data_IF_226029013978
#
_entry.id   IF_226029013978
#
_cell.length_a   1.000
_cell.length_b   1.000
_cell.length_c   1.000
_cell.angle_alpha   90.00
_cell.angle_beta   90.00
_cell.angle_gamma   90.00
#
_symmetry.space_group_name_H-M   'P 1'
#
loop_
_entity.id
_entity.type
_entity.pdbx_description
1 polymer ?
#
# COMPACT_ATOMS: atom_id res chain seq x y z
N UNK A 1 -15.90 -31.04 27.94
CA UNK A 1 -15.46 -29.12 27.52
C UNK A 1 -14.88 -29.17 26.69
N UNK A 2 -15.53 -28.97 25.18
CA UNK A 2 -15.01 -28.55 23.97
C UNK A 2 -14.46 -27.11 24.29
N UNK A 3 -13.45 -26.85 24.76
CA UNK A 3 -13.04 -25.32 24.81
C UNK A 3 -12.79 -25.30 23.07
N UNK A 4 -13.94 -24.74 22.59
CA UNK A 4 -13.72 -24.09 21.18
C UNK A 4 -13.03 -22.62 21.55
N UNK A 5 -11.33 -23.27 20.97
CA UNK A 5 -10.53 -22.01 20.62
C UNK A 5 -11.33 -20.80 19.92
N UNK A 6 -11.77 -20.24 19.99
CA UNK A 6 -11.72 -18.94 18.66
C UNK A 6 -10.77 -18.19 18.36
N UNK A 7 -9.87 -18.97 16.91
CA UNK A 7 -9.37 -18.33 16.63
C UNK A 7 -9.56 -17.20 16.17
N UNK A 8 -9.28 -16.05 16.90
CA UNK A 8 -9.61 -14.97 16.34
C UNK A 8 -8.96 -14.35 14.82
N UNK A 9 -9.57 -14.07 13.93
CA UNK A 9 -9.51 -13.80 12.87
C UNK A 9 -9.69 -12.60 12.19
N UNK A 10 -8.19 -12.16 12.01
CA UNK A 10 -8.13 -10.77 11.92
C UNK A 10 -7.98 -10.41 10.05
N UNK A 11 -8.65 -9.41 9.48
CA UNK A 11 -8.15 -9.08 8.12
C UNK A 11 -8.60 -7.50 8.11
N UNK A 12 -7.07 -6.73 7.22
CA UNK A 12 -7.04 -5.96 6.84
C UNK A 12 -7.26 -5.85 5.26
N UNK A 13 -7.84 -4.66 5.02
CA UNK A 13 -8.39 -4.05 3.46
C UNK A 13 -7.90 -2.85 3.19
N UNK A 14 -7.17 -3.18 1.82
CA UNK A 14 -7.12 -1.62 1.10
C UNK A 14 -8.18 -1.95 -0.29
N UNK A 15 -8.58 -0.75 -0.42
CA UNK A 15 -9.80 -0.84 -1.31
C UNK A 15 -9.24 0.56 -2.73
N UNK A 16 -8.85 0.92 -3.53
CA UNK A 16 -9.22 1.87 -4.68
C UNK A 16 -10.15 2.17 -5.43
N UNK A 17 -10.66 2.56 -5.72
CA UNK A 17 -11.74 3.08 -6.94
C UNK A 17 -11.15 4.27 -7.87
N UNK A 18 -10.90 4.23 -8.62
CA UNK A 18 -10.47 4.92 -10.03
C UNK A 18 -11.41 5.50 -11.25
N UNK A 19 -11.42 6.95 -10.66
CA UNK A 19 -11.93 7.40 -12.17
C UNK A 19 -10.85 7.83 -12.86
N UNK A 20 -10.88 7.26 -14.09
CA UNK A 20 -9.70 7.56 -15.24
C UNK A 20 -9.94 8.60 -16.60
N UNK A 21 -11.40 9.75 -16.01
CA UNK A 21 -11.90 10.48 -16.57
C UNK A 21 -11.88 11.93 -15.96
N UNK A 22 -11.64 11.70 -14.73
CA UNK A 22 -11.51 12.99 -13.50
C UNK A 22 -10.16 12.82 -13.34
N UNK A 23 -9.42 11.61 -13.13
CA UNK A 23 -8.30 11.28 -12.56
C UNK A 23 -9.00 11.30 -11.04
N UNK A 24 -9.35 10.93 -10.21
CA UNK A 24 -10.11 10.71 -9.39
C UNK A 24 -9.61 9.47 -8.52
N UNK A 25 -8.99 9.23 -7.42
CA UNK A 25 -8.87 8.18 -6.75
C UNK A 25 -9.92 8.04 -5.09
N UNK A 26 -11.14 7.21 -4.87
CA UNK A 26 -11.53 6.93 -3.77
C UNK A 26 -10.72 5.59 -2.96
N UNK A 27 -9.95 5.74 -2.07
CA UNK A 27 -9.27 4.74 -1.29
C UNK A 27 -10.08 4.78 0.35
N UNK A 28 -10.10 3.67 0.33
CA UNK A 28 -10.40 2.85 2.01
C UNK A 28 -9.31 1.67 2.52
N UNK A 29 -9.12 2.23 3.32
CA UNK A 29 -8.31 1.75 4.07
C UNK A 29 -8.83 0.74 5.32
N UNK A 30 -8.91 -0.55 5.93
CA UNK A 30 -9.59 -0.81 6.75
C UNK A 30 -8.32 -1.65 7.79
N UNK A 31 -7.85 -1.41 8.96
CA UNK A 31 -6.60 -1.83 9.44
C UNK A 31 -5.52 -2.12 8.88
N UNK A 32 -5.45 -1.68 7.34
CA UNK A 32 -4.58 -2.25 6.71
C UNK A 32 -3.04 -1.15 7.04
N UNK A 33 -1.95 -1.72 6.43
CA UNK A 33 -0.67 -1.13 6.27
C UNK A 33 -0.20 -0.03 5.81
N UNK A 34 0.47 0.43 5.02
CA UNK A 34 0.87 1.52 4.59
C UNK A 34 0.38 1.51 3.47
N UNK A 35 0.09 2.18 2.50
CA UNK A 35 0.24 2.62 0.88
C UNK A 35 0.87 3.92 0.80
N UNK A 36 0.98 4.26 -0.06
CA UNK A 36 1.77 4.88 -1.09
C UNK A 36 1.21 6.05 -2.36
N UNK A 37 1.54 6.94 -2.70
CA UNK A 37 1.21 7.66 -3.84
C UNK A 37 1.89 8.23 -4.34
N UNK A 38 2.90 7.33 -5.99
CA UNK A 38 3.88 8.00 -6.06
C UNK A 38 4.11 9.01 -7.68
N UNK A 39 4.08 10.43 -7.46
CA UNK A 39 3.84 11.24 -8.39
C UNK A 39 5.79 12.13 -8.74
N UNK A 40 5.57 12.49 -9.54
CA UNK A 40 6.66 12.83 -10.41
C UNK A 40 7.91 13.65 -9.28
N UNK A 41 7.63 13.82 -8.87
CA UNK A 41 7.93 15.26 -7.72
C UNK A 41 7.31 14.58 -6.18
N UNK A 42 6.62 13.96 -5.85
CA UNK A 42 6.32 13.58 -4.43
C UNK A 42 5.75 11.93 -4.37
N UNK A 43 6.07 11.77 -3.24
CA UNK A 43 5.64 10.20 -2.60
C UNK A 43 4.68 11.21 -1.34
N UNK A 44 3.91 10.76 -1.19
CA UNK A 44 2.42 10.76 -0.36
C UNK A 44 2.45 9.41 0.25
N UNK A 45 2.15 9.29 1.75
CA UNK A 45 2.02 8.26 2.71
C UNK A 45 0.57 8.25 3.14
N UNK A 46 0.11 7.14 2.16
CA UNK A 46 -1.67 6.70 3.24
C UNK A 46 -1.65 5.94 3.84
N UNK A 47 -1.98 6.50 5.15
CA UNK A 47 -2.24 5.42 6.45
C UNK A 47 -3.23 5.20 6.93
N UNK A 48 -3.75 4.52 7.50
CA UNK A 48 -4.59 4.14 8.37
C UNK A 48 -4.66 4.00 9.49
N UNK A 49 -6.37 5.07 9.81
CA UNK A 49 -6.42 5.01 11.71
C UNK A 49 -7.53 4.01 11.98
N UNK A 50 -7.88 3.21 11.12
CA UNK A 50 -9.03 2.23 11.43
C UNK A 50 -8.12 0.48 12.45
N UNK A 51 -8.84 0.26 13.28
CA UNK A 51 -8.13 -1.48 13.60
C UNK A 51 -8.48 -2.29 12.65
N UNK A 52 -7.79 -3.10 12.53
CA UNK A 52 -8.45 -4.46 11.78
C UNK A 52 -9.80 -4.65 12.06
N UNK A 53 -10.45 -5.48 10.72
CA UNK A 53 -11.36 -6.20 11.14
C UNK A 53 -11.42 -7.40 11.97
N UNK A 54 -12.53 -7.91 12.92
CA UNK A 54 -12.62 -8.86 13.84
C UNK A 54 -12.23 -8.25 14.95
N UNK A 55 -11.59 -7.37 15.20
CA UNK A 55 -11.51 -7.11 16.69
C UNK A 55 -12.48 -6.53 17.42
N UNK A 56 -12.89 -4.98 16.39
CA UNK A 56 -14.08 -4.94 17.31
C UNK A 56 -15.53 -5.11 16.37
N UNK A 57 -16.58 -4.81 17.51
CA UNK A 57 -17.56 -4.32 16.31
C UNK A 57 -18.06 -3.56 15.79
N UNK A 58 -18.45 -2.89 14.59
CA UNK A 58 -18.66 -1.67 14.36
C UNK A 58 -16.94 -1.41 13.85
N UNK A 59 -16.62 -1.46 12.53
CA UNK A 59 -15.57 -0.87 11.96
C UNK A 59 -15.77 0.53 11.33
N UNK A 60 -14.96 1.68 11.63
CA UNK A 60 -14.93 2.68 10.50
C UNK A 60 -13.78 2.83 9.89
N UNK A 61 -13.68 2.06 8.74
CA UNK A 61 -12.53 2.86 7.75
C UNK A 61 -12.05 3.84 7.92
N UNK A 62 -10.79 3.93 7.27
CA UNK A 62 -10.32 5.60 6.85
C UNK A 62 -10.30 5.67 5.51
N UNK A 63 -11.12 6.50 5.05
CA UNK A 63 -11.21 7.03 3.82
C UNK A 63 -10.99 7.98 3.03
N UNK A 64 -10.36 8.36 1.69
CA UNK A 64 -9.91 9.48 1.49
C UNK A 64 -9.75 9.55 -0.25
N UNK A 65 -10.20 10.84 -0.66
CA UNK A 65 -9.99 11.16 -1.87
C UNK A 65 -8.99 11.64 -2.47
N UNK A 66 -8.24 11.28 -3.46
CA UNK A 66 -6.90 11.60 -4.20
C UNK A 66 -6.91 11.97 -5.49
N UNK A 67 -6.68 13.25 -5.63
CA UNK A 67 -6.41 13.42 -7.51
C UNK A 67 -4.77 13.04 -7.74
N UNK A 68 -5.45 12.45 -8.73
CA UNK A 68 -4.25 11.71 -9.27
C UNK A 68 -3.70 12.34 -11.03
N UNK A 69 -2.24 12.47 -11.28
CA UNK A 69 -2.13 13.21 -12.30
C UNK A 69 -1.67 11.45 -13.63
N UNK A 70 -1.51 11.96 -14.61
CA UNK A 70 -1.16 10.90 -15.75
C UNK A 70 0.31 10.63 -15.37
N UNK A 71 0.56 9.01 -15.24
CA UNK A 71 2.04 8.27 -14.80
C UNK A 71 1.58 8.40 -13.26
N UNK A 72 1.15 8.53 -12.42
CA UNK A 72 1.21 8.44 -11.00
C UNK A 72 0.66 6.82 -10.89
N UNK A 73 1.77 6.71 -9.73
CA UNK A 73 1.40 5.17 -9.46
C UNK A 73 0.47 4.88 -8.06
N UNK A 74 -0.13 4.42 -7.73
CA UNK A 74 -0.73 4.02 -6.38
C UNK A 74 0.10 2.84 -6.22
N UNK A 75 0.59 2.65 -4.47
CA UNK A 75 1.12 1.17 -4.10
C UNK A 75 0.73 0.91 -2.88
N UNK A 76 0.40 -0.50 -3.17
CA UNK A 76 -0.12 -0.90 -1.11
C UNK A 76 0.87 -2.00 -0.94
N UNK A 77 0.98 -1.98 0.34
CA UNK A 77 2.20 -2.94 0.79
C UNK A 77 1.57 -3.76 1.85
N UNK A 78 1.80 -4.89 2.23
CA UNK A 78 1.62 -5.40 3.41
C UNK A 78 2.59 -5.04 4.88
N UNK A 79 2.02 -5.41 5.41
CA UNK A 79 2.96 -5.40 7.00
C UNK A 79 4.51 -6.09 7.30
N UNK A 80 4.41 -6.86 6.27
CA UNK A 80 6.31 -7.64 6.29
C UNK A 80 7.07 -6.36 5.57
N UNK A 81 6.41 -6.01 4.95
CA UNK A 81 7.06 -5.17 3.91
C UNK A 81 7.66 -4.19 4.91
N UNK A 82 6.55 -3.23 5.72
CA UNK A 82 6.85 -2.65 6.81
C UNK A 82 7.70 -2.72 7.69
N UNK A 83 7.41 -4.45 8.28
CA UNK A 83 8.24 -4.07 9.22
C UNK A 83 9.70 -4.75 8.90
N UNK A 84 9.94 -4.86 7.54
CA UNK A 84 11.60 -5.31 6.89
C UNK A 84 11.97 -3.51 6.85
N UNK A 85 11.34 -2.83 6.44
CA UNK A 85 11.95 -1.21 6.58
C UNK A 85 11.68 -0.79 7.81
N UNK A 86 11.26 -1.27 8.30
CA UNK A 86 11.23 -0.21 10.17
C UNK A 86 10.51 0.78 9.83
N UNK A 87 10.01 1.85 9.29
CA UNK A 87 9.29 2.61 9.47
C UNK A 87 8.59 3.59 7.92
N UNK A 88 7.63 4.11 8.00
CA UNK A 88 6.93 4.52 6.75
C UNK A 88 8.08 5.48 5.81
N UNK A 89 8.98 6.37 6.89
CA UNK A 89 9.91 7.13 5.99
C UNK A 89 11.20 6.14 5.60
N UNK A 90 11.52 5.22 5.76
CA UNK A 90 12.41 4.65 5.45
C UNK A 90 12.14 4.19 3.96
N UNK A 91 10.51 3.59 4.19
CA UNK A 91 10.50 3.54 2.64
C UNK A 91 10.16 4.60 1.89
N UNK A 92 10.02 5.83 2.26
CA UNK A 92 9.44 6.94 1.19
C UNK A 92 11.25 7.20 0.61
N UNK A 93 11.75 7.30 2.01
CA UNK A 93 13.55 7.53 1.32
C UNK A 93 13.55 6.47 0.54
N UNK A 94 13.56 4.96 0.40
CA UNK A 94 13.65 4.45 -0.56
C UNK A 94 13.23 4.46 -2.25
N UNK A 95 11.75 4.54 -1.90
CA UNK A 95 11.38 4.80 -3.02
C UNK A 95 11.86 6.39 -3.81
N UNK A 96 12.42 7.00 -3.12
CA UNK A 96 12.39 8.19 -3.99
C UNK A 96 14.03 7.79 -4.51
N UNK A 97 15.02 7.11 -4.04
CA UNK A 97 16.16 6.18 -4.84
C UNK A 97 15.38 5.71 -5.86
N UNK A 98 14.30 5.21 -5.97
CA UNK A 98 13.81 4.48 -7.46
C UNK A 98 13.63 5.66 -9.00
N UNK A 99 13.61 4.97 -9.85
CA UNK A 99 13.51 5.75 -11.04
C UNK A 99 12.15 4.99 -11.64
N UNK A 100 11.57 3.76 -11.10
CA UNK A 100 10.46 2.99 -11.88
C UNK A 100 9.76 3.46 -13.39
N UNK A 101 9.71 3.79 -14.29
CA UNK A 101 8.64 3.63 -15.16
C UNK A 101 7.29 2.26 -15.34
N UNK A 102 7.96 0.93 -15.03
CA UNK A 102 7.21 0.02 -14.79
C UNK A 102 6.81 -0.47 -13.42
N UNK A 103 5.60 -0.44 -12.81
CA UNK A 103 5.22 -0.77 -11.79
C UNK A 103 5.55 -1.99 -11.39
N UNK A 104 5.86 -3.00 -11.98
CA UNK A 104 6.20 -4.62 -11.46
C UNK A 104 7.78 -4.05 -10.90
N UNK A 105 8.56 -3.35 -11.92
CA UNK A 105 9.95 -2.91 -11.31
C UNK A 105 9.68 -2.54 -9.88
N UNK A 106 8.65 -1.67 -9.84
CA UNK A 106 8.70 -0.53 -8.50
C UNK A 106 8.34 -1.34 -7.32
N UNK A 107 7.50 -3.10 -7.50
CA UNK A 107 7.29 -3.52 -6.25
C UNK A 107 7.93 -4.92 -6.28
N UNK A 108 8.86 -5.03 -7.45
CA UNK A 108 10.15 -6.29 -7.43
C UNK A 108 11.60 -5.92 -6.64
N UNK A 109 11.31 -4.66 -6.70
CA UNK A 109 12.71 -3.55 -6.11
C UNK A 109 12.24 -3.49 -4.65
N UNK A 110 10.89 -2.79 -4.25
CA UNK A 110 10.42 -2.89 -2.82
C UNK A 110 10.94 -4.48 -2.05
N UNK A 111 10.73 -5.60 -2.52
CA UNK A 111 10.43 -6.96 -2.01
C UNK A 111 11.47 -7.44 -1.53
N UNK A 112 12.67 -7.25 -2.94
CA UNK A 112 13.85 -7.43 -2.71
C UNK A 112 14.88 -7.29 -1.75
N UNK A 113 14.61 -5.25 -1.54
CA UNK A 113 15.30 -4.57 -0.30
C UNK A 113 14.77 -4.78 0.76
N UNK A 114 13.46 -5.49 0.86
CA UNK A 114 12.67 -5.71 2.09
C UNK A 114 13.62 -7.31 2.66
N UNK A 115 13.65 -8.05 1.39
CA UNK A 115 14.10 -9.11 1.63
C UNK A 115 15.59 -8.88 2.32
N UNK A 116 16.64 -8.11 1.66
CA UNK A 116 17.56 -7.63 2.34
C UNK A 116 18.28 -7.44 3.74
N UNK A 117 17.37 -6.38 3.85
CA UNK A 117 17.43 -6.23 5.38
C UNK A 117 16.68 -7.38 5.85
N UNK A 118 16.37 -8.03 5.81
CA UNK A 118 16.14 -9.57 6.75
C UNK A 118 16.96 -10.53 6.55
N UNK A 119 18.32 -10.51 5.93
CA UNK A 119 19.24 -10.99 5.71
C UNK A 119 18.89 -12.21 4.51
N UNK A 120 17.83 -12.36 3.48
CA UNK A 120 17.77 -12.58 2.48
C UNK A 120 16.26 -13.48 3.68
N UNK A 121 15.51 -13.96 4.51
CA UNK A 121 14.91 -14.52 4.48
C UNK A 121 13.53 -14.16 5.43
N UNK A 122 12.45 -13.65 4.78
CA UNK A 122 11.47 -12.68 5.22
C UNK A 122 10.90 -13.56 6.61
N UNK A 123 10.73 -12.74 7.31
CA UNK A 123 9.69 -12.41 8.77
C UNK A 123 8.65 -13.47 8.85
N UNK A 124 7.94 -12.46 7.83
CA UNK A 124 6.35 -12.37 7.48
C UNK A 124 6.25 -12.49 5.93
N UNK A 125 4.83 -12.52 5.47
CA UNK A 125 4.01 -12.59 3.92
C UNK A 125 4.66 -11.20 3.65
N UNK A 126 5.28 -10.90 2.67
CA UNK A 126 5.91 -9.78 1.68
C UNK A 126 5.16 -9.68 0.31
N UNK A 127 4.23 -8.53 0.36
CA UNK A 127 3.10 -8.01 -0.76
C UNK A 127 3.14 -6.92 -0.96
N UNK A 128 3.72 -6.54 -2.25
CA UNK A 128 3.67 -5.19 -2.89
C UNK A 128 2.77 -4.63 -4.21
N UNK A 129 1.88 -4.33 -4.00
CA UNK A 129 0.95 -4.40 -5.35
C UNK A 129 1.08 -2.54 -6.24
N UNK A 130 1.65 -2.44 -6.92
CA UNK A 130 1.77 -1.16 -7.80
C UNK A 130 1.10 -0.93 -9.15
N UNK A 131 0.13 -0.13 -9.05
CA UNK A 131 -0.56 0.47 -10.03
C UNK A 131 -0.44 1.57 -10.64
N UNK A 132 0.36 1.87 -11.63
CA UNK A 132 0.15 2.95 -12.29
C UNK A 132 -0.95 3.39 -13.71
N UNK A 133 -1.11 4.66 -13.62
CA UNK A 133 -2.40 4.96 -13.88
C UNK A 133 -1.74 6.21 -14.97
N UNK A 134 -2.66 5.72 -16.39
CA UNK A 134 -2.85 6.39 -17.35
C UNK A 134 -3.96 7.28 -17.56
N UNK A 135 -3.93 7.97 -17.69
CA UNK A 135 -5.09 9.04 -17.58
C UNK A 135 -6.27 9.18 -19.13
N UNK A 136 -7.20 8.99 -19.66
CA UNK A 136 -7.99 9.33 -20.51
C UNK A 136 -8.00 10.57 -21.42
N UNK A 137 -7.74 10.96 -22.50
CA UNK A 137 -7.89 12.55 -23.46
C UNK A 137 -6.55 13.18 -22.50
N UNK A 138 -5.35 12.33 -21.90
CA UNK A 138 -3.57 13.32 -22.54
C UNK A 138 -2.99 12.56 -23.21
N UNK A 139 -3.32 12.98 -24.64
CA UNK A 139 -2.57 12.61 -25.30
C UNK A 139 -0.72 13.31 -25.20
N UNK A 140 -0.11 13.40 -25.37
CA UNK A 140 1.52 14.11 -25.28
C UNK A 140 1.58 14.27 -26.77
#
# INVERSE_FOLDING_TARGET
LLSFSREETFACVDIATVDLDEGFADIVKIGSPLGFILSENKIEILESESLPLGILDGVRPTTMRKKLGDGDTILFISDGVTDAFGSSADIAEFLETLSPRNPQSLADALIEEGLRREDGSARDDMTAVAVRLFLFGQNP
#
